data_IF_906122623192
#
_entry.id   IF_906122623192
#
_cell.length_a   1.000
_cell.length_b   1.000
_cell.length_c   1.000
_cell.angle_alpha   90.00
_cell.angle_beta   90.00
_cell.angle_gamma   90.00
#
_symmetry.space_group_name_H-M   'P 1'
#
loop_
_entity.id
_entity.type
_entity.pdbx_description
1 polymer ?
#
# COMPACT_ATOMS: atom_id res chain seq x y z
N UNK A 1 10.55 -11.08 -10.92
CA UNK A 1 10.11 -9.67 -10.00
C UNK A 1 11.52 -9.29 -9.68
N UNK A 2 11.56 -7.99 -9.57
CA UNK A 2 13.10 -7.56 -9.30
C UNK A 2 12.89 -6.82 -7.59
N UNK A 3 13.36 -7.27 -6.77
CA UNK A 3 12.66 -6.64 -5.43
C UNK A 3 13.34 -5.33 -5.34
N UNK A 4 12.36 -4.58 -4.72
CA UNK A 4 13.16 -2.86 -5.15
C UNK A 4 12.95 -2.00 -3.97
N UNK A 5 12.69 -2.63 -2.91
CA UNK A 5 12.65 -2.24 -1.47
C UNK A 5 12.71 -3.40 -0.43
N UNK A 6 13.39 -3.76 0.56
CA UNK A 6 13.84 -4.68 1.64
C UNK A 6 13.54 -3.66 3.38
N UNK A 7 13.23 -4.16 4.55
CA UNK A 7 13.34 -3.62 5.70
C UNK A 7 12.79 -4.11 6.52
N UNK A 8 12.87 -3.35 8.20
CA UNK A 8 12.88 -4.47 8.88
C UNK A 8 11.12 -3.32 10.09
N UNK A 9 10.93 -2.06 8.71
CA UNK A 9 9.65 -1.35 9.19
C UNK A 9 8.72 -1.47 8.02
N UNK A 10 7.42 -1.86 8.10
CA UNK A 10 6.13 -2.22 7.08
C UNK A 10 6.31 -0.51 6.73
N UNK A 11 6.01 0.46 7.04
CA UNK A 11 5.86 2.10 6.79
C UNK A 11 7.14 2.52 5.91
N UNK A 12 8.09 2.16 6.47
CA UNK A 12 9.25 2.40 5.21
C UNK A 12 9.66 1.65 4.00
N UNK A 13 9.11 0.69 4.03
CA UNK A 13 9.09 -0.61 2.90
C UNK A 13 8.00 -0.28 2.06
N UNK A 14 6.76 0.14 2.46
CA UNK A 14 5.54 0.80 1.97
C UNK A 14 6.36 2.36 0.81
N UNK A 15 6.51 3.18 2.11
CA UNK A 15 6.84 4.07 1.48
C UNK A 15 7.75 4.25 -0.23
N UNK A 16 9.01 3.49 -0.04
CA UNK A 16 9.65 3.33 -1.08
C UNK A 16 9.10 2.81 -2.05
N UNK A 17 8.29 1.36 -2.08
CA UNK A 17 7.75 1.24 -2.91
C UNK A 17 6.14 1.90 -3.57
N UNK A 18 5.54 2.80 -2.97
CA UNK A 18 4.73 3.34 -3.53
C UNK A 18 5.79 4.90 -4.33
N UNK A 19 6.80 5.16 -4.16
CA UNK A 19 7.97 6.00 -4.36
C UNK A 19 8.37 5.33 -6.19
N UNK A 20 8.86 3.62 -6.12
CA UNK A 20 9.32 3.28 -6.94
C UNK A 20 7.96 3.08 -8.47
N UNK A 21 6.97 3.17 -7.54
CA UNK A 21 5.35 3.22 -8.66
C UNK A 21 4.98 4.26 -9.41
N UNK A 22 5.75 5.56 -8.82
CA UNK A 22 5.61 6.59 -9.14
C UNK A 22 4.24 7.51 -8.90
N UNK A 23 3.71 7.05 -7.78
CA UNK A 23 2.18 7.28 -7.22
C UNK A 23 1.48 9.01 -7.70
N UNK A 24 2.43 9.72 -7.86
CA UNK A 24 2.43 11.13 -8.04
C UNK A 24 1.98 11.51 -9.57
N UNK A 25 1.95 10.32 -10.46
CA UNK A 25 1.93 10.25 -11.84
C UNK A 25 0.52 9.39 -12.01
N UNK A 26 -0.19 8.90 -11.13
CA UNK A 26 -1.32 7.38 -10.97
C UNK A 26 -2.68 8.40 -10.56
N UNK A 27 -3.65 7.61 -10.28
CA UNK A 27 -5.00 8.30 -10.36
C UNK A 27 -5.35 7.35 -9.37
N UNK A 28 -5.09 6.21 -9.81
CA UNK A 28 -5.66 5.22 -8.76
C UNK A 28 -4.77 4.15 -7.58
N UNK A 29 -4.41 4.09 -6.76
CA UNK A 29 -4.06 2.89 -5.82
C UNK A 29 -5.17 1.84 -5.34
N UNK A 30 -5.44 0.09 -5.27
CA UNK A 30 -5.80 -0.73 -4.67
C UNK A 30 -5.40 -1.03 -3.81
N UNK A 31 -5.12 -0.91 -2.51
CA UNK A 31 -4.60 -1.74 -1.63
C UNK A 31 -5.93 -2.61 -0.53
N UNK A 32 -5.08 -4.05 -0.68
CA UNK A 32 -5.43 -5.41 -0.71
C UNK A 32 -5.16 -5.61 0.99
N UNK A 33 -5.74 -5.36 1.96
CA UNK A 33 -4.82 -6.56 3.10
C UNK A 33 -5.00 -7.68 3.03
N UNK A 34 -4.40 -8.58 4.11
CA UNK A 34 -4.08 -9.70 4.28
C UNK A 34 -4.92 -10.33 5.44
N UNK A 35 -5.07 -11.99 5.42
CA UNK A 35 -6.04 -12.37 7.03
C UNK A 35 -5.69 -12.32 8.14
N UNK A 36 -4.56 -11.86 8.49
CA UNK A 36 -3.58 -11.54 9.51
C UNK A 36 -3.75 -9.53 9.66
N UNK A 37 -4.10 -9.22 8.89
CA UNK A 37 -4.11 -7.53 9.14
C UNK A 37 -5.61 -7.25 9.57
N UNK A 38 -5.63 -6.20 10.10
CA UNK A 38 -6.67 -5.87 10.80
C UNK A 38 -7.03 -4.45 9.85
N UNK A 39 -8.67 -4.38 9.70
CA UNK A 39 -9.39 -3.02 8.83
C UNK A 39 -8.51 -2.22 9.36
N UNK A 40 -8.12 -1.91 10.80
CA UNK A 40 -7.58 -0.47 11.34
C UNK A 40 -6.03 -0.24 11.11
N UNK A 41 -5.15 -1.34 11.07
CA UNK A 41 -4.02 -0.93 10.62
C UNK A 41 -3.67 -1.11 9.15
N UNK A 42 -5.00 -1.80 8.37
CA UNK A 42 -5.12 -1.21 6.46
C UNK A 42 -5.49 0.22 6.93
N UNK A 43 -6.34 0.32 7.20
CA UNK A 43 -7.14 2.01 7.28
C UNK A 43 -5.84 3.29 7.64
N UNK A 44 -4.95 3.07 8.88
CA UNK A 44 -3.99 3.86 9.24
C UNK A 44 -2.64 3.92 7.85
N UNK A 45 -2.51 2.84 7.37
CA UNK A 45 -1.93 2.86 6.15
C UNK A 45 -2.74 3.96 4.87
N UNK A 46 -4.11 3.65 4.62
CA UNK A 46 -4.41 4.44 3.41
C UNK A 46 -4.23 5.98 3.64
N UNK A 47 -5.02 6.31 5.07
CA UNK A 47 -4.41 7.49 5.43
C UNK A 47 -2.94 8.40 5.87
N UNK A 48 -1.97 7.16 5.81
CA UNK A 48 -0.90 7.84 5.50
C UNK A 48 -0.44 7.95 4.04
N UNK A 49 -1.28 7.24 3.67
CA UNK A 49 -1.12 7.36 1.15
C UNK A 49 -1.70 8.41 1.05
N UNK A 50 -2.81 8.49 1.55
CA UNK A 50 -3.69 10.06 1.14
C UNK A 50 -2.99 11.68 1.45
N UNK A 51 -2.24 10.78 2.60
CA UNK A 51 -1.82 12.65 3.54
C UNK A 51 -0.01 12.66 2.17
N UNK A 52 0.42 11.78 1.98
CA UNK A 52 1.60 11.67 1.15
C UNK A 52 1.09 12.14 -0.50
N UNK A 53 0.04 11.46 -0.46
CA UNK A 53 -0.28 11.51 -2.32
C UNK A 53 -1.77 12.16 -2.49
N UNK A 54 -2.10 13.19 -1.83
CA UNK A 54 -3.63 13.82 -1.81
C UNK A 54 -4.21 13.84 -3.20
N UNK A 55 -3.64 13.69 -4.30
CA UNK A 55 -4.11 13.84 -5.64
C UNK A 55 -4.43 12.54 -5.87
N UNK A 56 -4.33 11.22 -5.46
CA UNK A 56 -4.25 10.09 -5.57
C UNK A 56 -5.86 9.05 -5.05
N UNK A 57 -6.13 8.88 -5.40
CA UNK A 57 -7.43 8.14 -4.89
C UNK A 57 -7.12 6.75 -4.21
N UNK A 58 -7.49 6.69 -3.02
CA UNK A 58 -6.63 5.35 -2.67
C UNK A 58 -8.10 4.52 -2.49
N UNK A 59 -8.17 3.07 -2.80
CA UNK A 59 -9.21 1.84 -2.28
C UNK A 59 -8.35 1.23 -1.76
N UNK A 60 -9.13 0.57 -0.52
CA UNK A 60 -8.91 -0.39 0.41
C UNK A 60 -9.87 -1.41 0.49
N UNK A 61 -9.52 -2.86 -0.03
CA UNK A 61 -9.99 -4.45 -0.44
C UNK A 61 -9.78 -5.07 0.85
N UNK A 62 -10.87 -5.79 1.30
CA UNK A 62 -10.48 -6.74 2.44
C UNK A 62 -9.92 -8.56 1.19
N UNK A 63 -8.56 -8.51 1.12
CA UNK A 63 -8.07 -9.69 0.43
C UNK A 63 -7.92 -10.78 0.96
N UNK A 64 -7.81 -11.02 2.21
CA UNK A 64 -7.90 -12.09 3.27
C UNK A 64 -7.16 -13.00 2.62
N UNK A 65 -5.84 -12.45 1.78
CA UNK A 65 -4.68 -13.63 1.67
C UNK A 65 -3.86 -14.09 3.16
N UNK A 66 -3.47 -15.42 2.64
CA UNK A 66 -3.30 -16.11 4.18
C UNK A 66 -1.16 -15.79 4.28
N UNK A 67 -0.61 -15.21 3.04
CA UNK A 67 0.21 -14.83 2.76
C UNK A 67 1.36 -13.95 2.56
N UNK A 68 0.53 -12.77 2.54
CA UNK A 68 1.00 -11.46 2.35
C UNK A 68 -0.11 -10.58 2.87
N UNK A 69 0.60 -9.73 3.39
CA UNK A 69 0.17 -8.53 4.36
C UNK A 69 -0.67 -7.74 3.96
N UNK A 70 -0.19 -7.11 2.66
CA UNK A 70 -0.54 -6.21 2.04
C UNK A 70 -0.20 -6.64 0.02
N UNK A 71 -0.98 -5.96 -0.65
CA UNK A 71 -0.91 -6.38 -2.11
C UNK A 71 -1.20 -4.84 -2.47
N UNK A 72 -0.86 -4.29 -3.39
CA UNK A 72 -0.75 -3.18 -4.06
C UNK A 72 -0.76 -2.97 -5.59
N UNK A 73 -2.07 -1.97 -6.06
CA UNK A 73 -1.73 -2.10 -7.36
C UNK A 73 -2.41 -0.92 -7.53
N UNK A 74 -1.78 -0.08 -8.90
CA UNK A 74 -2.01 1.72 -8.81
C UNK A 74 -2.18 1.57 -10.75
N UNK A 75 -2.98 2.37 -10.94
CA UNK A 75 -2.89 2.51 -12.28
C UNK A 75 -2.63 3.98 -13.02
#
# INVERSE_FOLDING_TARGET
GRLCASGAQITAVLHHVLQQMKLADRELVSLYYGADVSAADAAAIVAQIEAAYPMVEVEILPGGQPHYDYILGAE
#
